data_IF_334055401634
#
_entry.id   IF_334055401634
#
_cell.length_a   1.000
_cell.length_b   1.000
_cell.length_c   1.000
_cell.angle_alpha   90.00
_cell.angle_beta   90.00
_cell.angle_gamma   90.00
#
_symmetry.space_group_name_H-M   'P 1'
#
loop_
_entity.id
_entity.type
_entity.pdbx_description
1 polymer ?
#
# COMPACT_ATOMS: atom_id res chain seq x y z
N UNK A 1 0.30 15.67 12.98
CA UNK A 1 1.22 16.56 13.58
C UNK A 1 1.08 17.56 12.39
N UNK A 2 1.84 17.14 11.33
CA UNK A 2 2.14 17.84 9.60
C UNK A 2 1.22 18.15 9.43
N UNK A 3 -0.29 17.22 9.54
CA UNK A 3 -1.22 17.54 8.50
C UNK A 3 -2.05 19.52 9.33
N UNK A 4 -1.65 19.08 10.86
CA UNK A 4 -2.38 20.33 11.52
C UNK A 4 -1.34 21.63 10.86
N UNK A 5 0.06 21.36 11.18
CA UNK A 5 0.68 22.88 11.01
C UNK A 5 0.18 23.59 9.27
N UNK A 6 0.22 22.10 8.48
CA UNK A 6 -0.31 22.80 7.03
C UNK A 6 -1.65 23.58 7.26
N UNK A 7 -2.80 22.70 7.88
CA UNK A 7 -4.04 23.51 7.76
C UNK A 7 -3.86 25.01 8.59
N UNK A 8 -3.34 25.24 10.01
CA UNK A 8 -2.74 26.15 10.39
C UNK A 8 -2.04 27.43 9.05
N UNK A 9 -0.81 27.08 8.96
CA UNK A 9 -0.35 27.77 7.54
C UNK A 9 -1.49 28.40 6.48
N UNK A 10 -2.28 27.33 5.84
CA UNK A 10 -3.97 28.04 5.17
C UNK A 10 -4.57 28.74 5.75
N UNK A 11 -4.15 28.94 7.03
CA UNK A 11 -5.59 29.36 7.80
C UNK A 11 -4.88 30.86 7.96
N UNK A 12 -3.28 31.02 8.07
CA UNK A 12 -2.64 32.22 8.37
C UNK A 12 -2.54 33.21 6.95
N UNK A 13 -2.70 32.19 5.90
CA UNK A 13 -2.08 32.93 4.73
C UNK A 13 -2.93 32.05 3.59
N UNK A 14 -3.99 32.93 3.13
CA UNK A 14 -4.86 32.07 2.29
C UNK A 14 -4.67 31.82 0.34
N UNK A 15 -3.44 32.92 0.38
CA UNK A 15 -3.12 32.03 -0.58
C UNK A 15 -2.58 31.10 -1.25
N UNK A 16 -1.98 30.12 0.09
CA UNK A 16 -1.67 28.74 -0.02
C UNK A 16 -2.73 28.23 -0.30
N UNK A 17 -2.45 27.18 -1.21
CA UNK A 17 -3.05 25.95 -1.68
C UNK A 17 -2.45 24.28 -1.42
N UNK A 18 -2.70 23.85 -0.35
CA UNK A 18 -2.51 22.36 -0.01
C UNK A 18 -3.31 21.41 -0.40
N UNK A 19 -2.77 20.03 -0.85
CA UNK A 19 -3.76 19.00 -1.25
C UNK A 19 -3.03 17.70 -0.24
N UNK A 20 -3.46 17.34 1.11
CA UNK A 20 -3.09 16.54 1.96
C UNK A 20 -3.62 15.25 1.25
N UNK A 21 -3.09 14.19 0.97
CA UNK A 21 -3.17 13.01 0.51
C UNK A 21 -3.34 12.25 1.23
N UNK A 22 -4.16 11.37 1.64
CA UNK A 22 -4.01 10.36 2.60
C UNK A 22 -3.90 8.97 2.31
N UNK A 23 -3.15 8.03 2.70
CA UNK A 23 -2.93 7.26 1.51
C UNK A 23 -3.36 5.89 2.73
N UNK A 24 -3.99 4.85 2.19
CA UNK A 24 -4.50 3.79 3.18
C UNK A 24 -3.75 2.80 2.96
N UNK A 25 -3.48 1.48 2.02
CA UNK A 25 -2.33 0.37 1.99
C UNK A 25 -2.23 0.23 0.99
N UNK A 26 -0.95 0.89 0.40
CA UNK A 26 0.00 1.00 -0.82
C UNK A 26 -0.08 -0.71 -0.92
N UNK A 27 0.09 -1.31 -2.20
CA UNK A 27 0.97 -2.32 -2.77
C UNK A 27 1.17 -2.84 -4.19
N UNK A 28 1.76 -3.65 -4.35
CA UNK A 28 1.88 -3.70 -5.91
C UNK A 28 3.23 -3.33 -6.35
N UNK A 29 3.65 -3.76 -7.14
CA UNK A 29 4.81 -3.03 -8.17
C UNK A 29 4.89 -2.68 -9.56
N UNK A 30 5.63 -2.34 -10.21
CA UNK A 30 5.53 -1.77 -11.13
C UNK A 30 5.58 -2.79 -12.39
N UNK A 31 4.43 -2.88 -13.38
CA UNK A 31 4.82 -4.33 -14.01
C UNK A 31 5.95 -4.89 -14.83
N UNK A 32 6.75 -4.17 -15.16
CA UNK A 32 7.67 -4.81 -15.37
C UNK A 32 8.62 -5.62 -14.17
N UNK A 33 8.51 -5.45 -13.42
CA UNK A 33 9.26 -6.84 -12.59
C UNK A 33 10.31 -5.58 -12.04
N UNK A 34 11.10 -4.92 -12.35
CA UNK A 34 12.10 -4.13 -12.21
C UNK A 34 12.31 -2.87 -10.87
N UNK A 35 11.69 -3.11 -10.56
CA UNK A 35 10.87 -2.04 -9.26
C UNK A 35 9.71 -2.39 -8.42
N UNK A 36 9.63 -2.33 -7.11
CA UNK A 36 9.04 -2.84 -6.28
C UNK A 36 9.55 -2.34 -4.91
N UNK A 37 8.64 -2.74 -3.50
CA UNK A 37 8.77 -2.51 -2.07
C UNK A 37 10.18 -3.45 -1.88
N UNK A 38 10.74 -2.45 -1.16
CA UNK A 38 12.13 -3.83 -1.05
C UNK A 38 12.74 -2.76 0.68
N UNK A 39 11.69 -3.32 1.60
CA UNK A 39 12.45 -2.26 2.96
C UNK A 39 13.85 -3.34 3.27
N UNK A 40 14.26 -2.28 3.84
CA UNK A 40 15.66 -2.88 4.45
C UNK A 40 15.67 -3.67 5.86
N UNK A 41 14.60 -3.70 6.63
CA UNK A 41 14.67 -4.12 7.81
C UNK A 41 13.55 -5.50 7.27
N UNK A 42 13.11 -5.82 8.79
CA UNK A 42 12.05 -6.84 8.86
C UNK A 42 10.80 -5.97 8.38
N UNK A 43 10.04 -6.44 7.20
CA UNK A 43 9.17 -5.57 7.08
C UNK A 43 7.97 -5.51 8.06
N UNK A 44 7.33 -4.30 8.70
CA UNK A 44 6.43 -4.21 9.24
C UNK A 44 5.08 -4.16 8.40
N UNK A 45 4.77 -4.18 7.02
CA UNK A 45 3.59 -4.18 6.47
C UNK A 45 3.59 -5.69 5.83
N UNK A 46 2.34 -5.84 5.90
CA UNK A 46 1.57 -7.16 5.26
C UNK A 46 2.11 -7.67 4.03
N UNK A 47 2.01 -6.92 2.64
CA UNK A 47 2.35 -7.74 1.44
C UNK A 47 3.93 -8.00 1.20
N UNK A 48 4.80 -6.99 2.08
CA UNK A 48 6.12 -7.56 1.67
C UNK A 48 6.60 -8.28 2.50
N UNK A 49 6.28 -8.51 3.69
CA UNK A 49 6.36 -9.87 4.28
C UNK A 49 5.64 -10.82 3.49
N UNK A 50 4.20 -11.05 3.20
CA UNK A 50 3.85 -12.44 2.54
C UNK A 50 4.59 -12.51 1.18
N UNK A 51 5.01 -11.71 0.75
CA UNK A 51 6.20 -11.87 -0.59
C UNK A 51 7.47 -13.02 -0.02
N UNK A 52 8.11 -12.03 1.12
CA UNK A 52 9.26 -12.74 1.88
C UNK A 52 9.07 -14.20 1.92
N UNK A 53 7.70 -14.60 2.53
CA UNK A 53 7.37 -16.04 3.00
C UNK A 53 7.49 -16.52 1.82
N UNK A 54 6.93 -16.19 0.69
CA UNK A 54 6.64 -16.93 -0.83
C UNK A 54 7.97 -17.42 -1.35
N UNK A 55 9.06 -16.04 -1.33
CA UNK A 55 10.19 -16.53 -1.63
C UNK A 55 10.90 -17.55 -0.49
N UNK A 56 10.45 -18.17 0.58
CA UNK A 56 11.40 -18.70 1.42
C UNK A 56 12.52 -17.65 2.32
N UNK A 57 12.64 -16.60 1.99
CA UNK A 57 13.61 -15.69 2.83
C UNK A 57 12.99 -15.99 4.71
N UNK A 58 11.95 -15.69 4.41
CA UNK A 58 10.87 -15.76 5.93
C UNK A 58 10.15 -17.18 6.18
N UNK A 59 10.33 -18.44 7.17
CA UNK A 59 9.62 -19.43 7.12
C UNK A 59 8.35 -19.52 7.16
N UNK A 60 7.78 -18.30 7.76
CA UNK A 60 6.15 -18.20 8.09
C UNK A 60 5.44 -16.51 8.33
N UNK A 61 4.35 -16.15 7.86
CA UNK A 61 3.85 -14.61 8.55
C UNK A 61 2.82 -15.33 10.10
N UNK A 62 3.31 -13.85 10.69
CA UNK A 62 2.31 -14.05 11.71
C UNK A 62 1.04 -13.23 11.43
N UNK A 63 0.22 -13.49 11.55
CA UNK A 63 -1.36 -12.87 11.51
C UNK A 63 -1.77 -12.64 12.99
N UNK A 64 -1.89 -11.62 13.09
CA UNK A 64 -2.45 -11.10 14.41
C UNK A 64 -3.89 -10.50 14.79
N UNK A 65 -4.58 -11.86 15.36
CA UNK A 65 -5.73 -12.19 15.65
C UNK A 65 -6.09 -12.86 14.18
N UNK A 66 -7.41 -13.68 15.22
CA UNK A 66 -8.21 -14.51 13.95
C UNK A 66 -9.95 -14.65 14.30
N UNK A 67 -10.05 -13.58 15.34
CA UNK A 67 -11.57 -13.45 16.13
C UNK A 67 -12.38 -12.02 15.53
N UNK A 68 -11.28 -11.41 14.99
CA UNK A 68 -12.15 -10.34 14.18
C UNK A 68 -13.57 -10.53 13.48
N UNK A 69 -14.70 -10.20 13.22
CA UNK A 69 -15.93 -9.76 13.21
C UNK A 69 -15.77 -9.63 11.73
N UNK A 70 -14.96 -10.60 10.50
CA UNK A 70 -14.68 -10.63 8.90
C UNK A 70 -14.90 -12.21 8.65
N UNK A 71 -14.83 -11.80 7.30
CA UNK A 71 -15.28 -13.30 6.68
C UNK A 71 -14.03 -14.30 6.80
N UNK A 72 -13.49 -13.93 7.10
CA UNK A 72 -11.89 -15.01 7.78
C UNK A 72 -11.50 -14.82 9.00
N UNK A 73 -11.89 -14.28 9.61
CA UNK A 73 -11.41 -13.51 11.30
C UNK A 73 -10.24 -12.68 10.83
N UNK A 74 -9.43 -12.65 9.80
CA UNK A 74 -8.65 -11.88 9.94
C UNK A 74 -8.80 -10.08 9.75
N UNK A 75 -7.40 -9.02 10.14
CA UNK A 75 -8.10 -7.43 9.88
C UNK A 75 -8.15 -7.39 8.40
N UNK A 76 -9.37 -6.70 8.04
CA UNK A 76 -10.01 -6.39 6.83
C UNK A 76 -9.13 -4.75 6.31
N UNK A 77 -8.45 -4.89 5.15
CA UNK A 77 -8.18 -3.24 5.00
C UNK A 77 -8.57 -2.75 3.14
N UNK A 78 -8.14 -1.51 3.58
CA UNK A 78 -8.01 -1.21 1.62
C UNK A 78 -6.60 -1.06 1.40
N UNK A 79 -6.14 -1.97 0.04
CA UNK A 79 -5.17 -2.01 -0.50
C UNK A 79 -5.75 -1.46 -2.12
N UNK A 80 -4.56 -0.36 -2.24
CA UNK A 80 -4.50 0.30 -3.65
C UNK A 80 -2.87 0.06 -4.37
N UNK A 81 -3.25 -0.25 -5.38
CA UNK A 81 -1.80 -0.74 -6.30
C UNK A 81 -1.10 1.24 -6.26
N UNK A 82 0.12 0.99 -6.02
CA UNK A 82 1.50 1.43 -6.32
C UNK A 82 1.28 2.63 -7.08
N UNK A 83 0.79 1.80 -8.27
CA UNK A 83 0.80 2.55 -9.77
C UNK A 83 -0.58 3.77 -9.33
N UNK A 84 -1.81 2.79 -9.43
CA UNK A 84 -2.78 4.21 -9.34
C UNK A 84 -3.02 4.88 -8.28
N UNK A 85 -1.88 5.15 -7.22
CA UNK A 85 -1.30 5.96 -6.15
C UNK A 85 -0.85 6.90 -6.35
N UNK A 86 0.45 6.72 -7.76
CA UNK A 86 1.42 7.28 -7.91
C UNK A 86 0.52 8.42 -8.85
N UNK A 87 -0.33 7.87 -9.96
CA UNK A 87 -1.13 8.40 -10.82
C UNK A 87 -2.02 9.22 -10.06
N UNK A 88 -2.80 9.45 -8.68
CA UNK A 88 -3.26 10.50 -7.93
C UNK A 88 -2.55 11.21 -7.78
N UNK A 89 -1.27 11.43 -7.45
CA UNK A 89 -0.24 12.51 -6.95
C UNK A 89 0.02 13.30 -8.34
N UNK A 90 0.10 13.05 -9.70
CA UNK A 90 -0.07 13.34 -11.02
C UNK A 90 -1.28 14.14 -11.06
N UNK A 91 -2.23 13.73 -11.01
CA UNK A 91 -3.58 14.16 -11.04
C UNK A 91 -4.07 15.40 -9.99
N UNK A 92 -4.01 15.25 -8.67
CA UNK A 92 -4.27 16.44 -7.76
C UNK A 92 -2.75 17.50 -8.02
N UNK A 93 -1.78 17.25 -8.71
CA UNK A 93 -0.70 18.07 -9.28
C UNK A 93 -0.93 19.06 -10.82
N UNK A 94 -1.94 18.28 -11.69
CA UNK A 94 -2.37 18.64 -13.09
C UNK A 94 -3.57 19.60 -12.23
N UNK A 95 -4.48 19.26 -11.36
CA UNK A 95 -5.59 20.03 -10.86
C UNK A 95 -5.17 21.12 -10.29
N UNK A 96 -4.18 21.19 -9.68
CA UNK A 96 -3.61 22.55 -9.03
C UNK A 96 -3.40 23.57 -9.68
N UNK A 97 -2.47 23.19 -10.84
CA UNK A 97 -1.95 23.82 -12.05
C UNK A 97 -2.85 24.62 -12.98
N UNK A 98 -3.87 23.65 -12.93
CA UNK A 98 -4.85 23.65 -13.94
C UNK A 98 -6.16 24.87 -13.58
N UNK A 99 -6.42 24.93 -12.59
CA UNK A 99 -7.17 25.59 -11.59
C UNK A 99 -6.76 25.56 -10.30
N UNK A 100 -5.86 26.80 -9.93
CA UNK A 100 -5.26 26.91 -8.29
C UNK A 100 -6.16 27.08 -7.84
N UNK A 101 -6.97 28.23 -8.04
CA UNK A 101 -8.72 29.26 -7.21
C UNK A 101 -9.51 28.06 -6.71
N UNK A 102 -9.48 26.48 -7.62
CA UNK A 102 -10.33 25.70 -6.66
C UNK A 102 -9.44 24.85 -5.51
N UNK A 103 -8.63 25.33 -5.12
CA UNK A 103 -7.68 24.40 -4.55
C UNK A 103 -7.15 25.28 -3.31
N UNK A 104 -7.63 26.86 -3.34
CA UNK A 104 -7.17 27.56 -2.21
C UNK A 104 -7.93 26.51 -0.52
N UNK A 105 -6.67 27.44 0.33
CA UNK A 105 -6.97 26.38 1.86
C UNK A 105 -6.33 24.97 1.80
N UNK A 106 -6.90 24.36 3.34
CA UNK A 106 -6.29 23.17 3.25
C UNK A 106 -7.45 22.12 2.76
N UNK A 107 -6.91 21.09 1.90
CA UNK A 107 -7.40 19.94 1.18
C UNK A 107 -7.33 18.61 1.46
N UNK A 108 -7.61 18.07 2.29
CA UNK A 108 -7.63 16.87 2.85
C UNK A 108 -8.31 15.81 1.81
N UNK A 109 -7.78 14.90 0.98
CA UNK A 109 -8.14 13.85 -0.09
C UNK A 109 -7.69 12.23 0.48
N UNK A 110 -8.82 11.53 0.53
CA UNK A 110 -8.00 9.77 0.74
C UNK A 110 -7.72 9.31 -0.45
N UNK A 111 -6.76 8.62 -0.69
CA UNK A 111 -6.51 7.98 -1.71
C UNK A 111 -6.80 6.32 -1.31
N UNK A 112 -7.63 5.50 -2.34
CA UNK A 112 -7.90 4.36 -1.75
C UNK A 112 -9.03 3.75 -2.94
N UNK A 113 -9.17 2.29 -2.53
CA UNK A 113 -10.02 1.83 -3.63
C UNK A 113 -11.77 2.05 -2.53
N UNK A 114 -12.01 2.06 -1.55
CA UNK A 114 -12.88 2.13 -0.58
C UNK A 114 -13.59 0.80 -0.69
N UNK A 115 -12.65 -0.23 -1.25
CA UNK A 115 -12.90 -1.90 -0.58
C UNK A 115 -12.10 -2.25 0.27
N UNK A 116 -12.78 -3.21 1.65
CA UNK A 116 -11.73 -3.71 2.41
C UNK A 116 -11.87 -5.17 1.85
N UNK A 117 -10.13 -5.95 2.13
CA UNK A 117 -10.25 -7.07 1.34
C UNK A 117 -9.08 -7.84 2.35
N UNK A 118 -9.37 -8.94 2.33
CA UNK A 118 -8.65 -9.90 2.56
C UNK A 118 -7.09 -10.40 2.13
N UNK A 119 -5.72 -9.70 2.25
CA UNK A 119 -4.36 -10.23 1.35
C UNK A 119 -4.15 -11.76 1.59
N UNK A 120 -4.05 -12.29 2.46
CA UNK A 120 -3.60 -13.95 2.69
C UNK A 120 -4.15 -14.70 1.22
N UNK A 121 -5.51 -14.75 1.38
CA UNK A 121 -6.41 -15.58 0.27
C UNK A 121 -6.34 -14.69 -0.89
N UNK A 122 -6.48 -13.70 -1.09
CA UNK A 122 -5.97 -13.33 -2.82
C UNK A 122 -4.60 -13.59 -3.17
N UNK A 123 -3.83 -13.24 -2.60
CA UNK A 123 -2.27 -13.89 -2.63
C UNK A 123 -2.25 -15.19 -3.16
N UNK A 124 -2.54 -16.20 -2.33
CA UNK A 124 -2.24 -17.42 -2.55
C UNK A 124 -3.47 -17.78 -4.02
N UNK A 125 -4.48 -17.38 -3.52
CA UNK A 125 -5.43 -17.61 -4.88
C UNK A 125 -4.69 -16.95 -6.41
N UNK A 126 -4.19 -15.63 -6.51
CA UNK A 126 -3.71 -15.10 -7.53
C UNK A 126 -2.01 -15.58 -8.04
N UNK A 127 -1.75 -16.28 -6.87
CA UNK A 127 -0.04 -17.09 -7.08
C UNK A 127 -0.08 -18.13 -7.33
N UNK A 128 -1.12 -19.00 -6.95
CA UNK A 128 -0.89 -20.22 -6.64
C UNK A 128 0.03 -20.82 -5.73
N UNK A 129 0.92 -19.99 -4.82
CA UNK A 129 1.90 -20.17 -3.21
C UNK A 129 0.72 -20.10 -2.44
N UNK A 130 1.64 -21.12 -1.92
CA UNK A 130 0.87 -21.18 0.05
C UNK A 130 1.84 -20.32 0.84
N UNK A 131 1.35 -19.89 1.35
CA UNK A 131 1.91 -19.13 2.55
C UNK A 131 1.56 -19.04 3.90
N UNK A 132 2.73 -20.03 4.55
CA UNK A 132 2.33 -20.52 5.76
C UNK A 132 2.44 -19.44 6.98
N UNK A 133 1.65 -19.52 7.97
CA UNK A 133 1.29 -18.09 8.49
C UNK A 133 0.97 -18.81 10.05
N UNK A 134 1.46 -18.06 11.23
CA UNK A 134 0.77 -17.87 12.58
C UNK A 134 0.02 -17.59 13.05
N UNK A 135 -1.24 -17.95 13.52
CA UNK A 135 -2.12 -16.88 14.45
C UNK A 135 -1.55 -16.33 15.58
N UNK A 136 -1.54 -15.11 15.64
CA UNK A 136 -0.79 -14.74 17.23
C UNK A 136 -1.92 -13.70 17.85
N UNK A 137 -1.56 -13.21 19.10
CA UNK A 137 -2.21 -12.22 19.82
C UNK A 137 -2.81 -10.95 19.33
N UNK A 138 -3.52 -10.44 18.94
CA UNK A 138 -3.92 -8.97 18.63
C UNK A 138 -2.86 -8.02 18.87
N UNK A 139 -2.44 -7.01 17.55
CA UNK A 139 -1.49 -6.26 17.80
C UNK A 139 -2.71 -5.33 18.98
N UNK A 140 -2.22 -4.50 19.92
CA UNK A 140 -2.83 -3.34 20.58
C UNK A 140 -2.90 -1.87 19.41
N UNK A 141 -4.42 -1.75 19.42
CA UNK A 141 -4.69 -0.43 18.48
C UNK A 141 -5.21 -0.98 17.32
N UNK A 142 -4.80 -2.60 16.59
CA UNK A 142 -5.56 -2.86 15.67
C UNK A 142 -6.98 -2.50 15.66
N UNK A 143 -7.79 -2.04 14.20
CA UNK A 143 -9.03 -1.84 14.38
C UNK A 143 -9.85 -3.36 13.00
N UNK A 144 -10.46 -3.55 13.73
CA UNK A 144 -10.89 -4.97 12.44
C UNK A 144 -11.23 -4.99 11.18
N UNK A 145 -11.42 -3.62 10.70
CA UNK A 145 -12.54 -3.01 9.57
C UNK A 145 -11.86 -1.54 9.03
N UNK A 146 -11.08 -1.60 8.47
CA UNK A 146 -10.89 0.11 8.07
C UNK A 146 -10.57 0.68 5.97
N UNK A 147 -11.33 1.01 5.35
CA UNK A 147 -11.28 1.54 4.32
C UNK A 147 -11.62 2.85 4.23
N UNK A 148 -11.63 3.08 2.83
CA UNK A 148 -11.54 4.92 2.46
C UNK A 148 -12.67 5.14 2.20
N UNK A 149 -12.97 6.68 2.32
CA UNK A 149 -13.99 6.90 1.67
C UNK A 149 -13.61 8.04 0.54
N UNK A 150 -13.67 7.60 -0.18
CA UNK A 150 -12.84 8.25 -1.49
C UNK A 150 -13.89 8.83 -2.19
N UNK A 151 -15.20 9.36 -2.22
CA UNK A 151 -15.83 10.11 -2.40
C UNK A 151 -15.00 11.46 -3.17
N UNK A 152 -14.59 12.17 -2.31
CA UNK A 152 -13.43 13.43 -2.45
C UNK A 152 -12.62 13.04 -3.93
N UNK A 153 -12.13 12.30 -3.36
CA UNK A 153 -11.31 12.05 -4.86
C UNK A 153 -11.92 11.76 -6.24
N UNK A 154 -12.53 10.74 -6.29
CA UNK A 154 -13.76 10.66 -7.72
C UNK A 154 -14.56 11.85 -7.86
N UNK A 155 -14.92 13.23 -7.16
CA UNK A 155 -15.65 13.91 -7.85
C UNK A 155 -14.71 15.12 -7.75
N UNK A 156 -13.91 15.65 -7.07
CA UNK A 156 -13.34 16.94 -7.37
C UNK A 156 -12.05 16.55 -8.41
N UNK A 157 -10.95 15.23 -7.77
CA UNK A 157 -10.09 15.00 -8.74
C UNK A 157 -10.43 14.11 -10.22
N UNK A 158 -11.88 13.73 -10.48
CA UNK A 158 -11.91 12.64 -11.73
C UNK A 158 -11.39 11.81 -11.15
N UNK A 159 -10.48 11.32 -9.57
CA UNK A 159 -9.10 10.25 -10.19
C UNK A 159 -10.36 8.85 -9.40
N UNK A 160 -10.14 8.03 -9.51
CA UNK A 160 -10.31 6.36 -9.05
C UNK A 160 -9.63 5.04 -9.16
N UNK A 161 -8.85 4.54 -8.04
CA UNK A 161 -8.05 3.35 -8.28
C UNK A 161 -8.57 2.50 -9.31
N UNK A 162 -8.27 1.92 -10.31
CA UNK A 162 -8.24 0.67 -11.57
C UNK A 162 -8.18 -0.49 -10.85
N UNK A 163 -7.23 -0.37 -10.26
CA UNK A 163 -5.86 -2.16 -10.45
C UNK A 163 -7.14 -2.76 -9.09
N UNK A 164 -7.01 -4.20 -9.91
CA UNK A 164 -7.35 -4.94 -8.92
C UNK A 164 -6.91 -5.54 -7.78
N UNK A 165 -7.25 -6.43 -6.67
CA UNK A 165 -6.64 -7.13 -5.72
C UNK A 165 -5.46 -8.06 -6.82
N UNK A 166 -5.97 -8.81 -7.35
CA UNK A 166 -5.19 -9.71 -7.69
C UNK A 166 -4.23 -8.85 -9.25
N UNK A 167 -4.40 -7.64 -9.62
CA UNK A 167 -3.19 -7.34 -10.19
C UNK A 167 -2.41 -7.07 -9.25
N UNK A 168 -2.72 -6.43 -7.94
CA UNK A 168 -1.63 -5.77 -6.76
C UNK A 168 -0.81 -7.12 -6.60
N UNK A 169 -1.58 -8.37 -5.92
CA UNK A 169 -0.87 -9.43 -5.93
C UNK A 169 0.16 -10.19 -6.98
N UNK A 170 -0.38 -9.85 -8.51
CA UNK A 170 0.24 -10.39 -9.06
C UNK A 170 1.71 -9.36 -9.60
N UNK A 171 1.43 -8.28 -9.48
CA UNK A 171 2.52 -6.89 -9.88
C UNK A 171 3.61 -7.45 -9.00
N UNK A 172 3.37 -7.60 -7.34
CA UNK A 172 4.31 -7.90 -6.25
C UNK A 172 4.94 -9.02 -6.62
N UNK A 173 4.24 -10.19 -6.43
CA UNK A 173 4.81 -11.49 -6.89
C UNK A 173 5.61 -11.45 -8.01
N UNK A 174 5.88 -10.77 -9.59
CA UNK A 174 6.62 -10.56 -10.27
C UNK A 174 8.20 -10.06 -9.99
N UNK A 175 7.64 -8.51 -9.20
CA UNK A 175 9.08 -7.92 -8.69
C UNK A 175 9.65 -9.16 -7.52
N UNK A 176 8.77 -9.67 -6.74
CA UNK A 176 9.56 -10.20 -5.41
C UNK A 176 10.33 -11.87 -6.29
N UNK A 177 9.48 -12.74 -7.13
CA UNK A 177 9.99 -13.58 -7.90
C UNK A 177 11.47 -13.30 -8.67
N UNK A 178 11.54 -11.96 -9.37
CA UNK A 178 12.60 -11.74 -9.81
C UNK A 178 13.72 -11.46 -9.38
N UNK A 179 13.36 -10.77 -7.60
CA UNK A 179 14.37 -9.56 -7.06
C UNK A 179 13.80 -10.49 -5.66
N UNK A 180 14.59 -11.52 -5.41
CA UNK A 180 14.47 -12.24 -4.30
C UNK A 180 14.46 -11.37 -3.14
N UNK A 181 16.02 -10.91 -3.11
CA UNK A 181 16.51 -10.29 -2.28
C UNK A 181 16.31 -8.63 -2.34
N UNK A 182 15.74 -8.25 -3.34
CA UNK A 182 15.42 -6.60 -3.56
C UNK A 182 16.34 -6.14 -4.05
N UNK A 183 16.73 -4.85 -4.02
CA UNK A 183 17.98 -4.05 -5.07
C UNK A 183 19.36 -4.91 -4.74
N UNK A 184 19.52 -5.55 -3.65
CA UNK A 184 20.25 -5.62 -3.35
C UNK A 184 21.25 -7.03 -4.24
N UNK A 185 22.77 -6.73 -5.00
CA UNK A 185 23.33 -7.39 -5.43
C UNK A 185 23.96 -8.58 -4.97
N UNK A 186 23.45 -9.61 -5.20
CA UNK A 186 24.36 -11.03 -4.49
C UNK A 186 25.72 -10.29 -5.15
N UNK A 187 26.54 -10.52 -4.17
CA UNK A 187 27.93 -10.29 -4.60
C UNK A 187 28.34 -12.10 -4.77
N UNK A 188 28.37 -12.72 -5.83
CA UNK A 188 29.28 -13.63 -6.17
C UNK A 188 30.52 -14.13 -5.43
N UNK A 189 31.19 -13.47 -5.22
CA UNK A 189 32.27 -13.26 -4.51
C UNK A 189 32.66 -14.68 -3.54
N UNK A 190 32.01 -15.19 -2.45
CA UNK A 190 31.69 -15.91 -1.68
C UNK A 190 31.30 -17.80 -2.27
N UNK A 191 31.36 -17.75 -3.46
CA UNK A 191 31.67 -18.97 -4.21
C UNK A 191 33.09 -19.54 -4.59
N UNK A 192 34.34 -19.29 -4.56
CA UNK A 192 35.56 -19.71 -4.29
C UNK A 192 36.03 -19.49 -2.54
N UNK A 193 36.48 -20.55 -2.00
CA UNK A 193 36.76 -20.27 -0.73
C UNK A 193 36.61 -20.84 0.34
N UNK A 194 35.58 -22.10 0.32
CA UNK A 194 36.37 -23.31 1.11
C UNK A 194 35.26 -25.03 0.88
#
# INVERSE_FOLDING_TARGET
MIEQILKDLCYADQEWSIISLRYFNPVGAHPSGLIGEDPNDIPNNLMPYISQVAVKIRPYLNVFGNDYPTDDGTGVRDYIHIDDLSNGHIVALKHMLSSPEKWFGYNPINLGTGRGISMIKSFEKTTGIKIPYKIVERRPGDLPILFANVNVANERLGWKAKKTIDEMCSSTWNWQSKNPNGFRCVNNENKILK
#
